data_IF_868244712767
#
_entry.id   IF_868244712767
#
_cell.length_a   1.000
_cell.length_b   1.000
_cell.length_c   1.000
_cell.angle_alpha   90.00
_cell.angle_beta   90.00
_cell.angle_gamma   90.00
#
_symmetry.space_group_name_H-M   'P 1'
#
loop_
_entity.id
_entity.type
_entity.pdbx_description
1 polymer ?
#
# COMPACT_ATOMS: atom_id res chain seq x y z
N UNK A 1 -1.74 3.94 -12.70
CA UNK A 1 -1.47 3.78 -11.02
C UNK A 1 -2.77 4.38 -10.79
N UNK A 2 -3.46 3.45 -10.12
CA UNK A 2 -4.46 2.93 -9.13
C UNK A 2 -5.00 4.27 -8.62
N UNK A 3 -3.62 5.01 -7.54
CA UNK A 3 -3.51 6.10 -7.09
C UNK A 3 -4.45 5.48 -5.34
N UNK A 4 -5.03 4.67 -5.44
CA UNK A 4 -5.69 4.28 -3.78
C UNK A 4 -5.37 3.02 -4.16
N UNK A 5 -3.81 2.59 -4.01
CA UNK A 5 -4.07 1.19 -3.97
C UNK A 5 -3.97 0.38 -2.93
N UNK A 6 -5.01 -0.25 -2.27
CA UNK A 6 -4.94 -0.70 -1.12
C UNK A 6 -6.21 -2.12 -1.05
N UNK A 7 -5.80 -3.21 0.19
CA UNK A 7 -7.03 -4.13 -0.24
C UNK A 7 -8.08 -3.97 -0.08
N UNK A 8 -9.07 -3.01 0.43
CA UNK A 8 -10.16 -2.23 0.09
C UNK A 8 -10.72 -2.34 -1.15
N UNK A 9 -9.79 -1.70 -2.08
CA UNK A 9 -10.40 -1.93 -2.94
C UNK A 9 -9.90 -2.62 -4.35
N UNK A 10 -9.84 -4.19 -3.83
CA UNK A 10 -9.69 -5.29 -4.18
C UNK A 10 -10.88 -5.80 -4.27
N UNK A 11 -11.71 -6.56 -5.42
CA UNK A 11 -13.19 -7.48 -5.20
C UNK A 11 -12.54 -8.50 -6.27
N UNK A 12 -12.67 -9.50 -4.61
CA UNK A 12 -12.48 -10.89 -5.02
C UNK A 12 -13.44 -11.69 -5.75
N UNK A 13 -13.07 -12.75 -6.96
CA UNK A 13 -14.33 -13.92 -6.95
C UNK A 13 -13.79 -15.48 -6.30
N UNK A 14 -14.81 -15.85 -5.88
CA UNK A 14 -14.67 -17.07 -4.55
C UNK A 14 -15.05 -18.42 -5.54
N UNK A 15 -14.36 -18.98 -6.87
CA UNK A 15 -15.63 -19.84 -7.90
C UNK A 15 -15.35 -21.10 -7.56
N UNK A 16 -14.14 -21.17 -6.66
CA UNK A 16 -13.29 -22.65 -6.49
C UNK A 16 -14.68 -23.19 -5.14
N UNK A 17 -15.36 -23.92 -4.95
CA UNK A 17 -16.01 -25.22 -4.09
C UNK A 17 -15.86 -25.51 -2.88
N UNK A 18 -14.47 -26.67 -3.79
CA UNK A 18 -13.66 -26.86 -2.95
C UNK A 18 -12.87 -26.40 -2.08
N UNK A 19 -12.34 -24.77 -2.17
CA UNK A 19 -11.73 -24.16 -1.32
C UNK A 19 -12.32 -22.75 -1.52
N UNK A 20 -14.01 -22.63 -0.88
CA UNK A 20 -14.24 -21.63 -0.63
C UNK A 20 -13.51 -19.92 0.00
N UNK A 21 -12.74 -20.25 1.18
CA UNK A 21 -11.58 -18.95 1.41
C UNK A 21 -10.98 -18.52 0.77
N UNK A 22 -10.74 -19.62 -0.44
CA UNK A 22 -9.19 -18.86 -1.25
C UNK A 22 -9.92 -18.22 -2.36
N UNK A 23 -9.57 -16.84 -3.08
CA UNK A 23 -9.89 -16.42 -4.07
C UNK A 23 -9.11 -16.90 -5.14
N UNK A 24 -10.35 -17.24 -6.15
CA UNK A 24 -9.65 -17.56 -7.61
C UNK A 24 -8.98 -16.27 -8.66
N UNK A 25 -9.44 -14.73 -8.52
CA UNK A 25 -9.52 -13.58 -9.11
C UNK A 25 -9.68 -12.69 -8.55
N UNK A 26 -8.79 -11.80 -8.50
CA UNK A 26 -9.38 -10.17 -8.07
C UNK A 26 -9.69 -9.28 -9.28
N UNK A 27 -10.07 -7.99 -8.87
CA UNK A 27 -10.15 -7.10 -9.50
C UNK A 27 -10.00 -5.73 -9.25
N UNK A 28 -9.52 -4.85 -9.45
CA UNK A 28 -9.62 -3.38 -9.26
C UNK A 28 -10.46 -2.51 -9.20
N UNK A 29 -11.28 -2.04 -7.98
CA UNK A 29 -12.22 -1.09 -8.01
C UNK A 29 -12.10 0.27 -7.60
N UNK A 30 -13.11 1.69 -7.46
CA UNK A 30 -13.03 3.31 -6.92
C UNK A 30 -11.47 3.53 -7.79
N UNK A 31 -11.66 3.99 -9.06
CA UNK A 31 -10.68 4.46 -9.75
C UNK A 31 -10.41 5.47 -9.74
N UNK A 32 -11.32 6.52 -8.85
CA UNK A 32 -11.19 8.21 -8.33
C UNK A 32 -9.49 8.89 -8.24
N UNK A 33 -8.59 8.49 -7.95
CA UNK A 33 -7.29 8.92 -7.69
C UNK A 33 -6.66 8.35 -8.93
N UNK A 34 -7.26 7.63 -10.03
CA UNK A 34 -6.03 7.05 -11.17
C UNK A 34 -5.60 7.99 -11.94
N UNK A 35 -4.05 7.69 -12.41
CA UNK A 35 -3.10 8.73 -13.10
C UNK A 35 -2.10 7.47 -13.84
N UNK A 36 -1.77 8.73 -15.13
CA UNK A 36 -0.19 8.07 -15.73
C UNK A 36 1.12 8.52 -15.03
N UNK A 37 1.85 8.00 -14.61
CA UNK A 37 2.58 8.09 -13.87
C UNK A 37 4.07 6.21 -13.43
N UNK A 38 4.88 6.97 -12.61
CA UNK A 38 5.77 5.98 -12.29
C UNK A 38 5.07 4.42 -11.75
N UNK A 39 5.22 3.64 -12.00
CA UNK A 39 4.52 2.78 -11.27
C UNK A 39 4.90 2.50 -9.64
N UNK A 40 6.38 2.78 -9.38
CA UNK A 40 6.54 3.27 -8.28
C UNK A 40 5.92 3.45 -6.94
N UNK A 41 4.93 4.69 -7.05
CA UNK A 41 3.53 4.96 -6.46
C UNK A 41 2.84 4.30 -6.00
N UNK A 42 1.82 3.23 -6.83
CA UNK A 42 0.91 1.97 -6.30
C UNK A 42 1.94 1.14 -5.09
N UNK A 43 3.00 0.98 -6.05
CA UNK A 43 3.92 -0.39 -5.43
C UNK A 43 4.28 -0.10 -3.90
N UNK A 44 4.50 1.21 -3.51
CA UNK A 44 5.41 1.72 -2.31
C UNK A 44 4.13 1.99 -1.64
N UNK A 45 2.74 2.80 -2.38
CA UNK A 45 1.54 2.82 -1.37
C UNK A 45 1.24 1.27 -0.59
N UNK A 46 0.85 0.25 -1.90
CA UNK A 46 0.28 -1.16 -1.42
C UNK A 46 1.46 -1.75 -0.14
N UNK A 47 2.79 -1.89 -0.51
CA UNK A 47 3.40 -2.50 0.22
C UNK A 47 3.85 -2.00 1.85
N UNK A 48 3.07 -0.62 2.37
CA UNK A 48 3.15 0.12 3.04
C UNK A 48 2.00 0.84 3.76
N UNK A 49 0.41 -0.33 3.31
CA UNK A 49 -0.78 -0.13 3.64
C UNK A 49 -1.40 -1.26 4.13
N UNK A 50 -0.69 -2.16 2.92
CA UNK A 50 -1.71 -3.64 2.51
C UNK A 50 -1.11 -4.87 3.02
N UNK A 51 0.14 -5.08 3.25
CA UNK A 51 1.07 -5.81 3.52
C UNK A 51 1.30 -6.19 4.96
N UNK A 52 1.09 -7.53 5.07
CA UNK A 52 1.44 -7.76 6.72
C UNK A 52 2.64 -7.58 7.23
N UNK A 53 3.23 -7.44 7.83
CA UNK A 53 4.28 -7.08 8.61
C UNK A 53 5.52 -7.95 8.50
N UNK A 54 4.93 -9.11 8.71
CA UNK A 54 5.72 -10.72 8.82
C UNK A 54 6.17 -10.83 7.26
N UNK A 55 5.62 -10.86 6.34
CA UNK A 55 5.38 -11.13 4.53
C UNK A 55 6.12 -9.67 4.50
N UNK A 56 6.34 -8.33 4.61
CA UNK A 56 7.15 -7.10 4.54
C UNK A 56 7.84 -7.45 4.89
N UNK A 57 8.58 -8.08 5.75
CA UNK A 57 9.83 -8.16 6.08
C UNK A 57 10.70 -8.94 5.22
N UNK A 58 9.89 -10.50 5.43
CA UNK A 58 10.22 -11.71 4.65
C UNK A 58 10.81 -11.48 3.15
N UNK A 59 9.18 -11.02 2.56
CA UNK A 59 9.23 -11.05 1.17
C UNK A 59 8.52 -10.33 0.27
N UNK A 60 9.38 -8.95 1.10
CA UNK A 60 9.31 -7.70 -0.17
C UNK A 60 9.20 -8.09 -1.22
N UNK A 61 10.59 -8.42 -1.68
CA UNK A 61 11.79 -8.57 -2.97
C UNK A 61 10.78 -9.79 -3.73
N UNK A 62 10.50 -10.49 -3.31
CA UNK A 62 9.31 -11.44 -3.91
C UNK A 62 8.23 -11.01 -4.40
N UNK A 63 7.28 -10.47 -3.63
CA UNK A 63 6.15 -9.44 -3.99
C UNK A 63 6.30 -8.45 -5.19
N UNK A 64 7.71 -7.69 -5.27
CA UNK A 64 8.68 -6.81 -6.50
C UNK A 64 8.51 -7.82 -7.63
N UNK A 65 9.02 -9.08 -7.57
CA UNK A 65 9.15 -9.64 -8.72
C UNK A 65 8.43 -10.20 -9.51
N UNK A 66 7.62 -10.79 -8.12
CA UNK A 66 6.35 -11.56 -9.01
C UNK A 66 5.07 -10.24 -9.78
N UNK A 67 5.32 -8.99 -9.43
CA UNK A 67 5.07 -7.77 -10.09
C UNK A 67 6.01 -7.20 -11.21
N UNK A 68 7.13 -7.54 -11.27
CA UNK A 68 8.23 -7.24 -12.43
C UNK A 68 7.79 -8.51 -13.55
N UNK A 69 7.14 -9.78 -13.54
CA UNK A 69 7.30 -10.93 -13.82
C UNK A 69 6.43 -10.21 -15.01
N UNK A 70 5.00 -10.22 -13.66
CA UNK A 70 3.50 -9.99 -15.05
C UNK A 70 3.97 -8.60 -15.60
N UNK A 71 4.34 -7.90 -14.95
CA UNK A 71 4.61 -6.38 -15.97
C UNK A 71 5.50 -6.66 -16.69
N UNK A 72 6.27 -6.90 -17.17
CA UNK A 72 6.95 -7.89 -18.35
C UNK A 72 6.38 -8.12 -19.11
N UNK A 73 5.39 -9.78 -18.90
CA UNK A 73 4.77 -10.50 -19.50
C UNK A 73 3.72 -9.37 -20.19
N UNK A 74 3.17 -8.62 -19.77
CA UNK A 74 2.21 -7.61 -20.17
C UNK A 74 2.77 -6.93 -21.07
N UNK A 75 3.54 -6.47 -21.38
CA UNK A 75 4.09 -5.49 -21.92
C UNK A 75 4.67 -6.58 -23.38
N UNK A 76 5.04 -7.91 -23.10
CA UNK A 76 6.06 -8.26 -24.04
C UNK A 76 4.32 -8.69 -25.09
N UNK A 77 3.56 -9.03 -24.27
CA UNK A 77 1.77 -9.51 -25.01
C UNK A 77 1.54 -8.75 -25.61
N UNK A 78 1.91 -7.10 -25.04
CA UNK A 78 1.04 -5.62 -25.70
C UNK A 78 2.12 -5.44 -26.98
N UNK A 79 3.33 -6.28 -27.33
CA UNK A 79 4.07 -6.14 -28.27
C UNK A 79 4.85 -4.84 -27.96
N UNK A 80 5.19 -4.01 -26.34
CA UNK A 80 6.40 -3.00 -26.33
C UNK A 80 7.57 -3.36 -26.42
N UNK A 81 8.33 -2.17 -27.35
CA UNK A 81 9.44 -3.02 -27.84
C UNK A 81 10.79 -2.39 -26.59
N UNK A 82 10.36 -1.48 -25.31
CA UNK A 82 11.30 -0.54 -24.76
C UNK A 82 10.80 -1.29 -23.44
N UNK A 83 10.72 -2.55 -23.31
CA UNK A 83 10.39 -3.15 -22.29
C UNK A 83 11.12 -2.94 -20.83
N UNK A 84 10.89 -2.21 -19.41
CA UNK A 84 12.06 -1.46 -18.46
C UNK A 84 12.66 -2.75 -18.01
N UNK A 85 13.43 -2.85 -17.24
CA UNK A 85 14.48 -4.13 -16.61
C UNK A 85 13.60 -4.03 -14.70
N UNK A 86 14.13 -5.21 -14.47
CA UNK A 86 13.65 -5.36 -12.96
C UNK A 86 14.60 -4.20 -12.13
N UNK A 87 15.93 -3.63 -12.50
CA UNK A 87 16.90 -2.79 -11.97
C UNK A 87 15.84 -1.27 -11.95
N UNK A 88 15.41 -0.91 -13.11
CA UNK A 88 14.68 0.16 -13.85
C UNK A 88 13.27 0.19 -12.66
N UNK A 89 12.53 -0.82 -12.39
CA UNK A 89 11.12 -0.98 -11.12
C UNK A 89 11.83 -0.20 -10.10
N UNK A 90 13.10 -0.92 -9.73
CA UNK A 90 14.14 -0.72 -8.35
C UNK A 90 14.22 0.71 -8.39
N UNK A 91 14.77 1.23 -8.85
CA UNK A 91 15.23 2.36 -9.34
C UNK A 91 13.70 3.21 -8.72
N UNK A 92 12.98 3.08 -10.03
CA UNK A 92 11.27 4.04 -9.74
C UNK A 92 10.51 3.99 -8.31
N UNK A 93 11.25 2.44 -7.82
CA UNK A 93 10.43 2.34 -6.17
C UNK A 93 11.29 2.98 -5.43
N UNK A 94 12.57 3.17 -5.01
CA UNK A 94 13.57 3.90 -4.49
C UNK A 94 13.19 5.31 -4.43
N UNK A 95 13.29 5.85 -5.67
CA UNK A 95 12.85 6.97 -5.87
C UNK A 95 11.62 7.59 -5.28
N UNK A 96 10.77 7.01 -5.23
CA UNK A 96 9.21 7.27 -4.78
C UNK A 96 8.92 6.58 -3.25
N UNK A 97 10.24 6.61 -2.78
CA UNK A 97 10.18 6.02 -0.99
C UNK A 97 9.43 6.82 -0.13
N UNK A 98 9.25 8.22 -0.27
CA UNK A 98 8.56 9.26 0.03
C UNK A 98 6.95 9.11 -0.39
N UNK A 99 6.46 8.85 -1.27
CA UNK A 99 5.32 8.35 -1.60
C UNK A 99 4.90 7.46 -0.59
N UNK A 100 5.61 5.81 0.00
CA UNK A 100 5.39 5.35 0.62
C UNK A 100 5.12 5.81 2.33
N UNK A 101 6.06 6.26 3.00
CA UNK A 101 6.21 7.08 4.12
C UNK A 101 4.88 7.94 4.50
N UNK A 102 4.24 8.45 3.15
CA UNK A 102 3.19 9.29 3.16
C UNK A 102 1.95 8.65 3.50
N UNK A 103 2.32 7.49 2.44
CA UNK A 103 1.09 6.34 3.02
C UNK A 103 0.91 5.42 4.14
N UNK A 104 2.02 5.29 4.68
CA UNK A 104 2.08 5.14 5.87
C UNK A 104 1.80 5.72 6.94
N UNK A 105 1.94 6.91 7.20
CA UNK A 105 1.56 7.57 8.02
C UNK A 105 0.26 8.74 7.99
N UNK A 106 0.15 8.81 6.71
CA UNK A 106 -1.83 9.32 6.28
C UNK A 106 -2.68 8.68 6.23
N UNK A 107 -2.41 6.75 5.54
CA UNK A 107 -3.45 5.95 5.07
C UNK A 107 -3.23 4.94 6.66
N UNK A 108 -2.51 4.57 7.00
CA UNK A 108 -2.25 3.32 7.28
C UNK A 108 -3.47 3.07 8.67
N UNK A 109 -3.19 4.08 9.24
CA UNK A 109 -3.57 4.16 10.57
C UNK A 109 -5.67 3.99 10.28
N UNK A 110 -5.83 5.01 9.41
CA UNK A 110 -7.27 5.20 8.71
C UNK A 110 -7.72 3.38 8.07
N UNK A 111 -6.97 2.90 7.17
CA UNK A 111 -7.03 1.66 6.56
C UNK A 111 -7.30 0.80 7.56
N UNK A 112 -5.98 0.61 8.90
CA UNK A 112 -6.41 -0.14 10.25
C UNK A 112 -7.47 0.48 11.02
N UNK A 113 -8.56 1.06 10.71
CA UNK A 113 -9.16 1.56 11.83
C UNK A 113 -10.15 0.61 12.59
N UNK A 114 -9.92 0.37 13.64
CA UNK A 114 -10.88 -0.84 14.18
C UNK A 114 -12.52 0.06 14.14
N UNK A 115 -13.23 -1.01 13.75
CA UNK A 115 -14.86 -0.38 13.75
C UNK A 115 -15.47 0.30 14.61
N UNK A 116 -15.22 0.02 16.44
CA UNK A 116 -15.34 0.54 17.59
C UNK A 116 -14.68 2.37 17.39
N UNK A 117 -14.13 2.28 16.15
CA UNK A 117 -13.24 3.41 16.59
C UNK A 117 -13.70 4.22 14.66
N UNK A 118 -14.70 3.58 14.22
CA UNK A 118 -15.23 4.09 13.00
C UNK A 118 -16.92 4.43 13.02
N UNK A 119 -17.20 4.70 13.89
CA UNK A 119 -18.60 5.06 14.31
C UNK A 119 -19.03 6.29 14.53
N UNK A 120 -18.06 7.27 14.17
CA UNK A 120 -18.40 8.96 14.07
C UNK A 120 -17.11 9.42 12.94
N UNK A 121 -17.73 9.47 11.49
CA UNK A 121 -17.18 9.79 10.67
C UNK A 121 -17.48 10.93 10.33
N UNK A 122 -18.33 11.14 10.83
CA UNK A 122 -19.50 12.38 10.31
C UNK A 122 -18.37 13.61 9.93
N UNK A 123 -18.65 14.80 8.88
CA UNK A 123 -18.29 15.81 8.90
C UNK A 123 -17.80 16.64 10.00
N UNK A 124 -19.18 16.81 11.19
CA UNK A 124 -18.72 17.30 12.11
C UNK A 124 -17.82 16.81 12.99
N UNK A 125 -17.75 15.79 13.10
CA UNK A 125 -16.23 15.05 14.05
C UNK A 125 -14.98 15.65 13.37
N UNK A 126 -14.56 15.20 12.04
CA UNK A 126 -13.77 15.46 11.01
C UNK A 126 -13.48 17.31 11.28
N UNK A 127 -14.54 18.00 11.36
CA UNK A 127 -13.77 19.78 11.73
C UNK A 127 -13.72 19.79 13.30
N UNK A 128 -13.70 18.85 14.33
CA UNK A 128 -13.52 19.17 15.87
C UNK A 128 -11.96 18.69 15.96
N UNK A 129 -11.00 19.28 15.71
CA UNK A 129 -9.70 19.05 16.08
C UNK A 129 -9.30 18.24 17.01
N UNK A 130 -10.26 18.32 18.48
CA UNK A 130 -10.14 17.66 19.74
C UNK A 130 -10.61 16.50 19.70
N UNK A 131 -11.51 15.93 18.85
CA UNK A 131 -12.41 14.93 18.88
C UNK A 131 -11.14 13.94 17.47
N UNK A 132 -10.95 14.66 16.57
CA UNK A 132 -9.86 14.06 15.49
C UNK A 132 -8.49 13.69 16.30
N UNK A 133 -8.25 14.73 17.04
CA UNK A 133 -6.69 14.51 18.09
C UNK A 133 -6.85 13.28 18.51
N UNK A 134 -7.76 13.05 19.82
CA UNK A 134 -8.21 11.66 20.44
C UNK A 134 -8.34 10.26 19.45
N UNK A 135 -8.80 10.33 18.34
CA UNK A 135 -9.33 9.39 17.48
C UNK A 135 -7.68 9.16 17.02
N UNK A 136 -7.34 10.13 16.27
CA UNK A 136 -5.80 9.79 15.65
C UNK A 136 -4.46 9.36 16.76
N UNK A 137 -4.97 9.58 18.30
CA UNK A 137 -3.97 9.42 19.34
C UNK A 137 -4.08 8.13 19.14
N UNK A 138 -5.87 6.99 19.74
CA UNK A 138 -5.73 6.27 19.66
C UNK A 138 -5.38 4.88 18.45
N UNK A 139 -5.54 5.60 17.22
CA UNK A 139 -5.25 4.56 16.38
C UNK A 139 -3.76 4.88 16.04
N UNK A 140 -2.95 5.58 16.02
CA UNK A 140 -1.56 5.70 16.47
C UNK A 140 -1.07 4.61 17.50
N UNK A 141 -1.88 4.42 18.83
CA UNK A 141 -1.47 3.78 20.16
C UNK A 141 -1.26 1.96 19.63
N UNK A 142 -2.37 1.70 18.38
CA UNK A 142 -2.65 0.44 18.06
C UNK A 142 -1.18 -0.69 18.12
N UNK A 143 -0.60 -1.59 18.69
CA UNK A 143 0.40 -2.62 18.85
C UNK A 143 0.25 -2.79 17.09
N UNK A 144 -0.08 -3.18 16.41
CA UNK A 144 0.05 -3.49 14.88
C UNK A 144 0.78 -1.81 13.99
N UNK A 145 -0.02 -0.95 14.05
CA UNK A 145 0.15 0.54 13.55
C UNK A 145 1.64 0.47 14.14
N UNK A 146 1.89 0.50 15.78
CA UNK A 146 3.40 0.83 15.78
C UNK A 146 4.50 -0.31 15.79
N UNK A 147 4.15 -1.27 15.19
CA UNK A 147 4.69 -2.79 15.08
C UNK A 147 5.14 -2.15 14.16
N UNK A 148 4.27 -2.18 12.91
CA UNK A 148 4.83 -1.47 11.55
C UNK A 148 5.41 -0.34 10.98
N UNK A 149 5.05 0.93 11.91
CA UNK A 149 5.53 1.92 11.78
C UNK A 149 6.82 2.12 12.12
N UNK A 150 7.58 1.44 13.36
CA UNK A 150 9.00 1.11 13.76
C UNK A 150 9.47 0.41 12.77
N UNK A 151 9.52 -0.58 12.33
CA UNK A 151 10.22 -1.46 11.19
C UNK A 151 10.27 0.00 9.79
N UNK A 152 9.08 0.41 9.34
CA UNK A 152 9.08 1.31 8.32
C UNK A 152 9.91 2.54 8.42
N UNK A 153 10.00 2.81 9.48
CA UNK A 153 10.72 4.32 10.13
C UNK A 153 12.30 3.68 9.76
N UNK A 154 12.75 2.55 10.44
CA UNK A 154 13.89 2.36 10.41
C UNK A 154 14.61 1.43 9.16
N UNK A 155 13.58 1.37 8.19
CA UNK A 155 14.08 0.93 6.82
C UNK A 155 14.15 2.10 6.14
N UNK A 156 13.65 3.06 6.11
CA UNK A 156 13.35 4.65 5.45
C UNK A 156 14.88 5.43 5.61
N UNK A 157 15.02 5.17 7.30
CA UNK A 157 16.34 5.73 7.78
C UNK A 157 17.68 4.76 7.25
N UNK A 158 17.70 3.66 7.27
CA UNK A 158 18.62 3.15 6.55
C UNK A 158 18.88 2.95 5.08
N UNK A 159 17.51 3.32 4.32
CA UNK A 159 17.91 3.65 3.36
C UNK A 159 18.32 5.26 2.54
N UNK A 160 18.40 6.53 4.05
CA UNK A 160 18.30 7.65 3.56
C UNK A 160 17.70 8.78 3.04
N UNK A 161 15.93 7.63 2.83
CA UNK A 161 14.98 8.72 3.16
C UNK A 161 14.77 9.89 3.68
N UNK A 162 15.44 9.44 5.22
CA UNK A 162 14.73 10.31 5.85
C UNK A 162 15.68 11.80 5.77
N UNK A 163 16.96 11.53 4.99
CA UNK A 163 17.72 12.49 5.13
C UNK A 163 17.81 13.67 3.91
N UNK A 164 16.88 13.22 3.01
CA UNK A 164 16.72 14.34 1.88
C UNK A 164 15.99 15.44 2.14
N UNK A 165 15.23 15.83 3.34
CA UNK A 165 14.83 16.85 3.96
C UNK A 165 15.41 17.53 5.26
#
# INVERSE_FOLDING_TARGET
NHGDLWTSNFMYAYDDPKQPDKPTRAIFVDFQLSFCGSPGCDLNFFLNTSVRLNVLKDRRDDLINVYYKTFKETLEHLHYENIPTLDDLKYELRARELYGLFALFGFLPLITMPKELSGDNSMETMINEEKVRLKYQKLFAQDNVQALLKYALKRFDDLGVLDEF
#
